data_IF_456739990723
#
_entry.id   IF_456739990723
#
_cell.length_a   1.000
_cell.length_b   1.000
_cell.length_c   1.000
_cell.angle_alpha   90.00
_cell.angle_beta   90.00
_cell.angle_gamma   90.00
#
_symmetry.space_group_name_H-M   'P 1'
#
loop_
_entity.id
_entity.type
_entity.pdbx_description
1 polymer ?
#
# COMPACT_ATOMS: atom_id res chain seq x y z
N UNK A 1 -21.18 17.50 8.99
CA UNK A 1 -20.47 17.27 7.41
C UNK A 1 -19.64 15.70 7.48
N UNK A 2 -20.76 15.34 6.37
CA UNK A 2 -19.78 14.32 5.61
C UNK A 2 -18.61 14.35 5.06
N UNK A 3 -17.67 13.86 5.73
CA UNK A 3 -16.29 13.53 5.01
C UNK A 3 -16.83 13.11 3.44
N UNK A 4 -16.43 13.60 2.65
CA UNK A 4 -16.42 12.99 1.03
C UNK A 4 -15.60 11.76 1.05
N UNK A 5 -16.66 10.89 0.59
CA UNK A 5 -16.23 9.19 0.37
C UNK A 5 -14.98 9.40 -1.01
N UNK A 6 -13.39 9.85 -0.59
CA UNK A 6 -12.70 9.52 -1.45
C UNK A 6 -12.65 8.41 -1.71
N UNK A 7 -13.44 8.43 -3.10
CA UNK A 7 -13.03 7.28 -3.83
C UNK A 7 -11.62 7.28 -4.57
N UNK A 8 -10.90 6.07 -4.73
CA UNK A 8 -9.99 6.05 -5.19
C UNK A 8 -9.78 6.22 -7.15
N UNK A 9 -10.88 7.22 -7.59
CA UNK A 9 -10.75 7.67 -8.99
C UNK A 9 -9.77 8.64 -9.13
N UNK A 10 -9.23 9.00 -7.76
CA UNK A 10 -7.90 10.48 -8.03
C UNK A 10 -6.50 9.92 -8.05
N UNK A 11 -6.33 8.45 -8.25
CA UNK A 11 -5.20 7.55 -8.62
C UNK A 11 -5.05 7.49 -10.05
N UNK A 12 -3.55 7.41 -10.48
CA UNK A 12 -3.80 7.08 -11.70
C UNK A 12 -3.82 5.34 -12.11
N UNK A 13 -4.59 4.98 -12.98
CA UNK A 13 -4.82 3.46 -13.30
C UNK A 13 -3.53 2.61 -13.00
N UNK A 14 -2.64 3.14 -13.59
CA UNK A 14 -1.29 1.77 -13.38
C UNK A 14 -0.62 2.09 -12.19
N UNK A 15 -0.82 3.37 -11.24
CA UNK A 15 -0.60 3.43 -10.00
C UNK A 15 -1.12 3.02 -8.84
N UNK A 16 -2.46 2.47 -9.05
CA UNK A 16 -3.77 1.31 -8.63
C UNK A 16 -3.49 0.48 -8.46
N UNK A 17 -2.84 -0.14 -9.95
CA UNK A 17 -2.39 -1.74 -10.16
C UNK A 17 -1.79 -1.97 -9.64
N UNK A 18 -0.51 -1.49 -9.46
CA UNK A 18 0.67 -1.59 -8.48
C UNK A 18 0.79 -1.49 -6.99
N UNK A 19 0.23 -0.35 -6.38
CA UNK A 19 -0.14 -0.46 -5.13
C UNK A 19 -1.23 -2.08 -4.33
N UNK A 20 -1.90 -2.15 -5.50
CA UNK A 20 -2.90 -3.56 -4.89
C UNK A 20 -2.07 -4.50 -5.12
N UNK A 21 -1.35 -4.87 -6.15
CA UNK A 21 0.07 -6.00 -6.33
C UNK A 21 0.47 -5.55 -4.76
N UNK A 22 0.92 -4.49 -4.60
CA UNK A 22 1.72 -4.30 -3.10
C UNK A 22 1.45 -5.04 -1.63
N UNK A 23 -0.25 -4.74 -1.57
CA UNK A 23 -0.73 -5.14 -0.39
C UNK A 23 -1.31 -6.30 -0.84
N UNK A 24 -1.31 -6.97 -1.76
CA UNK A 24 -1.74 -8.42 -1.74
C UNK A 24 -0.74 -9.33 -0.96
N UNK A 25 0.58 -8.73 -1.96
CA UNK A 25 1.68 -9.27 -1.18
C UNK A 25 2.19 -8.86 -0.41
N UNK A 26 1.88 -8.07 0.84
CA UNK A 26 2.03 -7.51 2.03
C UNK A 26 1.13 -8.71 2.96
N UNK A 27 -0.33 -8.94 2.33
CA UNK A 27 -1.35 -9.65 3.28
C UNK A 27 -0.65 -10.76 3.05
N UNK A 28 -0.13 -11.57 2.23
CA UNK A 28 0.27 -13.03 1.56
C UNK A 28 1.08 -12.91 2.29
N UNK A 29 2.30 -12.66 2.26
CA UNK A 29 3.32 -12.35 3.69
C UNK A 29 2.51 -12.71 5.04
N UNK A 30 2.14 -11.74 5.49
CA UNK A 30 1.30 -12.15 6.73
C UNK A 30 0.36 -13.60 6.90
N UNK A 31 -0.35 -13.66 6.25
CA UNK A 31 -0.91 -14.94 6.18
C UNK A 31 -0.94 -16.10 5.93
N UNK A 32 0.38 -16.36 4.94
CA UNK A 32 1.16 -17.55 4.55
C UNK A 32 2.58 -17.76 4.81
N UNK A 33 2.97 -16.65 5.34
CA UNK A 33 4.43 -16.17 5.11
C UNK A 33 5.15 -16.54 3.78
N UNK A 34 4.61 -15.65 3.08
CA UNK A 34 4.55 -16.11 1.25
C UNK A 34 5.79 -14.76 1.24
N UNK A 35 6.93 -15.02 0.39
CA UNK A 35 8.19 -14.37 -0.23
C UNK A 35 7.46 -13.25 -0.90
N UNK A 36 8.20 -12.05 -1.21
CA UNK A 36 7.96 -11.11 -2.14
C UNK A 36 8.30 -11.34 -3.31
N UNK A 37 9.21 -12.25 -3.28
CA UNK A 37 9.62 -13.01 -4.13
C UNK A 37 8.65 -13.48 -5.82
N UNK A 38 7.29 -13.60 -5.26
CA UNK A 38 6.19 -13.61 -6.06
C UNK A 38 5.67 -12.77 -7.21
N UNK A 39 6.48 -11.07 -6.52
CA UNK A 39 6.14 -10.03 -7.25
C UNK A 39 7.24 -10.15 -8.46
N UNK A 40 8.20 -11.09 -8.72
CA UNK A 40 9.01 -10.90 -9.69
C UNK A 40 8.08 -11.81 -11.28
N UNK A 41 6.78 -12.12 -11.29
CA UNK A 41 6.55 -12.65 -11.92
C UNK A 41 5.55 -11.24 -12.66
N UNK A 42 4.84 -10.35 -12.20
CA UNK A 42 4.30 -8.82 -12.46
C UNK A 42 5.09 -8.50 -12.59
N UNK A 43 6.80 -8.69 -12.94
CA UNK A 43 7.42 -7.00 -13.65
C UNK A 43 7.96 -6.35 -12.52
N UNK A 44 7.81 -6.92 -11.21
CA UNK A 44 8.77 -6.09 -10.33
C UNK A 44 10.29 -6.42 -10.34
N UNK A 45 11.13 -6.20 -10.34
CA UNK A 45 12.51 -6.17 -9.95
C UNK A 45 13.07 -6.45 -8.72
N UNK A 46 13.75 -7.06 -8.08
CA UNK A 46 14.66 -7.52 -7.42
C UNK A 46 15.55 -6.33 -7.05
N UNK A 47 15.77 -5.90 -5.62
CA UNK A 47 17.29 -5.13 -5.60
C UNK A 47 17.43 -5.72 -3.71
N UNK A 48 18.90 -4.99 -3.44
CA UNK A 48 19.16 -5.91 -2.04
C UNK A 48 18.44 -5.55 -0.98
N UNK A 49 17.27 -5.01 -1.20
CA UNK A 49 16.41 -4.83 0.42
C UNK A 49 15.05 -4.70 -0.02
N UNK A 50 14.68 -5.13 -1.39
CA UNK A 50 13.14 -4.74 -1.56
C UNK A 50 13.21 -5.42 -3.30
N UNK A 51 11.65 -4.80 -3.68
CA UNK A 51 11.15 -5.31 -4.94
C UNK A 51 10.75 -4.02 -5.59
N UNK A 52 11.07 -3.54 -6.90
CA UNK A 52 10.68 -2.04 -7.54
C UNK A 52 9.99 -2.63 -8.81
N UNK A 53 9.12 -1.87 -9.14
CA UNK A 53 8.90 -1.55 -10.62
C UNK A 53 8.45 -0.09 -11.34
N UNK A 54 9.03 0.03 -12.16
CA UNK A 54 9.03 1.28 -13.30
C UNK A 54 7.67 1.41 -13.46
N UNK A 55 6.81 2.42 -13.35
CA UNK A 55 5.36 2.66 -14.15
C UNK A 55 5.66 4.00 -15.18
N UNK A 56 5.37 3.92 -15.78
CA UNK A 56 4.90 5.20 -17.03
C UNK A 56 3.95 5.60 -16.91
N UNK A 57 3.75 6.66 -16.23
CA UNK A 57 2.06 7.60 -16.32
C UNK A 57 1.89 8.83 -16.45
N UNK A 58 3.33 8.77 -17.88
CA UNK A 58 3.38 10.32 -18.31
C UNK A 58 1.85 10.52 -18.76
N UNK A 59 1.12 9.26 -19.90
CA UNK A 59 -0.05 9.83 -20.82
C UNK A 59 -1.25 10.25 -19.22
N UNK A 60 -1.00 9.44 -18.72
CA UNK A 60 -2.17 9.57 -17.64
C UNK A 60 -1.96 11.07 -16.93
N UNK A 61 -0.77 11.30 -16.27
CA UNK A 61 -0.44 12.34 -15.66
C UNK A 61 -0.01 13.71 -15.88
N UNK A 62 0.57 13.72 -17.11
CA UNK A 62 1.25 14.42 -18.14
C UNK A 62 2.96 14.86 -17.67
N UNK A 63 3.04 14.37 -16.18
CA UNK A 63 4.53 13.85 -16.04
C UNK A 63 5.46 13.20 -16.65
N UNK A 64 6.32 13.36 -17.28
CA UNK A 64 7.52 12.63 -18.06
C UNK A 64 8.47 12.21 -17.17
N UNK A 65 8.85 12.75 -15.81
CA UNK A 65 9.16 11.46 -14.80
C UNK A 65 8.74 9.76 -14.66
N UNK A 66 9.46 8.92 -14.73
CA UNK A 66 8.85 7.33 -14.31
C UNK A 66 8.59 7.56 -12.58
N UNK A 67 7.70 6.95 -12.37
CA UNK A 67 7.02 6.67 -10.99
C UNK A 67 7.27 5.84 -10.61
N UNK A 68 7.74 4.74 -9.59
CA UNK A 68 8.64 3.73 -9.00
C UNK A 68 7.36 3.70 -7.81
N UNK A 69 7.36 1.76 -7.65
CA UNK A 69 6.14 1.32 -6.77
C UNK A 69 6.99 0.40 -6.03
N UNK A 70 7.31 0.73 -4.67
CA UNK A 70 8.91 -0.43 -4.25
C UNK A 70 7.72 -1.26 -3.11
N UNK A 71 8.08 -2.64 -2.83
CA UNK A 71 7.55 -3.58 -1.93
C UNK A 71 9.03 -3.83 -1.65
N UNK A 72 8.81 -3.48 0.09
CA UNK A 72 10.00 -3.78 1.00
C UNK A 72 9.49 -4.67 2.13
N UNK A 73 10.53 -5.03 3.09
CA UNK A 73 10.03 -6.18 4.47
C UNK A 73 11.88 -5.64 5.03
N UNK A 74 10.99 -4.88 5.84
CA UNK A 74 11.83 -4.20 7.03
C UNK A 74 11.64 -5.53 8.18
N UNK A 75 12.43 -6.93 8.56
CA UNK A 75 12.82 -7.30 9.14
C UNK A 75 11.18 -8.60 9.26
N UNK A 76 10.94 -9.42 9.79
CA UNK A 76 9.59 -10.62 9.60
C UNK A 76 8.92 -9.76 9.85
N UNK A 77 8.42 -8.55 11.05
CA UNK A 77 7.05 -8.17 10.96
C UNK A 77 6.83 -6.64 10.39
N UNK A 78 7.08 -6.06 9.32
CA UNK A 78 6.85 -4.98 8.65
C UNK A 78 7.06 -5.35 6.89
N UNK A 79 6.35 -4.53 6.69
CA UNK A 79 6.26 -4.71 5.02
C UNK A 79 5.57 -3.40 4.32
N UNK A 80 6.27 -2.60 3.81
CA UNK A 80 5.62 -1.48 3.39
C UNK A 80 5.84 -1.38 1.52
N UNK A 81 4.73 -0.30 0.98
CA UNK A 81 4.68 -0.01 -0.29
C UNK A 81 4.99 1.38 -0.67
N UNK A 82 5.98 1.65 -1.61
CA UNK A 82 6.42 3.33 -1.07
C UNK A 82 6.30 3.63 -3.01
N UNK A 83 5.71 4.47 -3.18
CA UNK A 83 5.45 5.59 -4.77
C UNK A 83 6.15 7.05 -4.42
N UNK A 84 6.62 7.17 -5.53
CA UNK A 84 7.55 8.66 -5.15
C UNK A 84 6.42 9.46 -5.97
N UNK A 85 5.07 9.04 -6.06
CA UNK A 85 3.76 9.77 -7.29
C UNK A 85 3.75 10.63 -6.02
N UNK A 86 3.44 11.97 -6.02
CA UNK A 86 2.98 12.89 -4.73
C UNK A 86 1.91 13.89 -5.40
N UNK A 87 0.62 14.18 -4.99
CA UNK A 87 -0.06 15.16 -5.12
C UNK A 87 -0.53 15.26 -3.70
N UNK A 88 -1.08 16.44 -3.77
CA UNK A 88 -1.89 17.13 -2.70
C UNK A 88 -2.38 16.34 -1.86
N UNK A 89 -2.97 15.57 -0.88
CA UNK A 89 -3.94 14.92 -0.08
C UNK A 89 -4.41 13.74 -0.63
N UNK A 90 -3.21 12.70 -1.02
CA UNK A 90 -3.45 11.35 -1.63
C UNK A 90 -3.70 10.57 -0.59
N UNK A 91 -3.18 10.61 0.20
CA UNK A 91 -2.93 9.46 1.64
C UNK A 91 -4.26 9.34 2.11
N UNK A 92 -5.57 9.78 1.64
CA UNK A 92 -6.71 8.88 2.02
C UNK A 92 -7.54 8.66 0.98
N UNK A 93 -6.99 8.70 -0.78
CA UNK A 93 -7.20 7.83 -1.68
C UNK A 93 -6.69 6.23 -1.73
N UNK A 94 -4.85 6.37 -1.22
CA UNK A 94 -4.38 5.07 -0.89
C UNK A 94 -5.04 4.69 0.34
N UNK A 95 -5.16 5.14 1.26
CA UNK A 95 -6.08 4.53 2.66
C UNK A 95 -7.26 3.89 2.22
N UNK A 96 -8.19 4.53 1.22
CA UNK A 96 -9.31 3.94 1.25
C UNK A 96 -9.08 2.51 0.03
N UNK A 97 -7.95 2.68 -1.29
CA UNK A 97 -7.64 1.70 -1.95
C UNK A 97 -6.79 0.48 -0.90
N UNK A 98 -6.56 0.95 -0.10
CA UNK A 98 -6.02 0.02 0.48
C UNK A 98 -6.48 -1.11 1.77
N UNK A 99 -7.87 -0.16 2.62
CA UNK A 99 -9.12 -0.83 2.79
C UNK A 99 -9.89 -1.48 1.65
N UNK A 100 -10.52 -1.09 0.76
CA UNK A 100 -10.85 -1.90 -0.13
C UNK A 100 -10.64 -3.30 -0.57
N UNK A 101 -9.27 -3.21 -0.89
CA UNK A 101 -8.44 -4.15 -0.96
C UNK A 101 -8.21 -5.83 0.31
N UNK A 102 -7.64 -4.73 1.29
CA UNK A 102 -8.04 -5.92 2.03
C UNK A 102 -9.50 -6.05 2.81
N UNK A 103 -10.60 -5.85 2.59
CA UNK A 103 -12.10 -6.21 2.75
C UNK A 103 -12.00 -7.26 2.14
N UNK A 104 -12.02 -6.75 0.44
CA UNK A 104 -12.10 -7.96 -0.76
C UNK A 104 -11.23 -9.18 -0.32
N UNK A 105 -9.91 -8.96 0.67
CA UNK A 105 -9.11 -10.28 0.95
C UNK A 105 -10.19 -10.96 2.16
N UNK A 106 -10.76 -10.65 2.65
CA UNK A 106 -11.75 -10.75 4.18
C UNK A 106 -10.95 -10.69 5.32
N UNK A 107 -9.71 -9.50 5.16
CA UNK A 107 -9.42 -8.31 6.85
C UNK A 107 -10.95 -7.50 6.67
N UNK A 108 -10.96 -7.30 8.76
CA UNK A 108 -11.53 -6.53 9.21
C UNK A 108 -10.71 -5.42 9.88
N UNK A 109 -10.82 -4.00 9.49
CA UNK A 109 -10.56 -2.85 10.24
C UNK A 109 -11.22 -2.50 12.05
N UNK A 110 -10.43 -2.96 12.88
CA UNK A 110 -11.76 -2.96 14.08
C UNK A 110 -10.80 -1.71 14.88
N UNK A 111 -9.77 -0.88 14.22
CA UNK A 111 -9.59 0.34 14.87
C UNK A 111 -9.30 1.15 13.71
N UNK A 112 -9.30 2.63 13.84
CA UNK A 112 -9.06 3.35 13.29
C UNK A 112 -9.17 3.37 11.63
N UNK A 113 -10.81 3.26 11.23
CA UNK A 113 -11.85 2.91 9.92
C UNK A 113 -11.75 4.06 8.82
N UNK A 114 -10.82 5.21 9.45
CA UNK A 114 -10.50 6.33 8.59
C UNK A 114 -9.44 6.90 8.38
N UNK A 115 -8.83 7.65 7.39
CA UNK A 115 -7.08 8.11 7.19
C UNK A 115 -7.22 9.68 8.19
N UNK A 116 -6.36 9.39 9.20
CA UNK A 116 -5.82 10.35 9.78
C UNK A 116 -4.36 10.34 9.89
N UNK A 117 -3.79 11.59 9.65
CA UNK A 117 -2.28 11.33 9.65
C UNK A 117 -1.57 11.21 10.90
N UNK A 118 -1.84 10.84 12.23
CA UNK A 118 -1.52 10.34 13.16
C UNK A 118 -2.07 9.15 13.89
N UNK A 119 -3.14 8.62 13.15
CA UNK A 119 -3.95 7.42 13.46
C UNK A 119 -3.48 6.01 12.86
N UNK A 120 -3.62 5.11 13.39
CA UNK A 120 -2.82 3.88 13.25
C UNK A 120 -4.26 3.21 12.85
N UNK A 121 -4.49 2.33 12.01
CA UNK A 121 -5.45 1.49 11.62
C UNK A 121 -4.99 0.03 12.52
N UNK A 122 -6.15 -0.20 13.16
CA UNK A 122 -5.80 -2.20 13.15
C UNK A 122 -6.23 -2.92 12.41
N UNK A 123 -6.33 -3.81 11.64
CA UNK A 123 -6.40 -4.78 10.58
C UNK A 123 -6.60 -6.34 10.67
N UNK A 124 -7.47 -7.26 11.03
CA UNK A 124 -7.30 -8.42 11.22
C UNK A 124 -7.85 -9.28 10.66
N UNK A 125 -7.14 -10.25 10.09
CA UNK A 125 -8.24 -11.99 10.13
C UNK A 125 -7.94 -12.92 10.51
N UNK A 126 -8.51 -13.70 11.18
CA UNK A 126 -8.60 -15.10 12.14
C UNK A 126 -7.22 -14.69 13.60
N UNK A 127 -6.18 -15.38 13.26
CA UNK A 127 -4.86 -15.25 13.44
C UNK A 127 -4.10 -13.77 13.76
N UNK A 128 -4.56 -13.23 12.65
CA UNK A 128 -3.26 -12.43 11.80
C UNK A 128 -4.10 -10.95 12.24
N UNK A 129 -3.39 -10.40 12.67
CA UNK A 129 -3.40 -8.88 13.30
C UNK A 129 -2.26 -7.93 12.75
N UNK A 130 -2.92 -6.77 12.37
CA UNK A 130 -2.18 -5.97 12.09
C UNK A 130 -1.84 -4.36 12.32
N UNK A 131 -0.93 -3.51 12.71
CA UNK A 131 -0.47 -2.51 12.26
C UNK A 131 -1.19 -1.85 10.70
N UNK A 132 -1.63 -0.45 10.79
CA UNK A 132 -1.88 0.01 9.08
C UNK A 132 -2.31 1.34 8.86
N UNK A 133 -1.09 1.51 8.49
CA UNK A 133 -0.90 3.45 8.19
C UNK A 133 -0.65 3.71 6.68
N UNK A 134 -0.73 5.03 6.27
CA UNK A 134 -0.75 5.57 4.78
C UNK A 134 -0.14 6.72 5.67
N UNK A 135 1.23 7.39 4.74
CA UNK A 135 1.66 8.48 4.92
C UNK A 135 2.26 8.99 3.88
N UNK A 136 2.55 10.14 3.20
CA UNK A 136 3.39 11.01 2.42
C UNK A 136 4.71 11.50 3.43
N UNK A 137 5.52 11.09 3.21
CA UNK A 137 7.28 11.49 3.56
C UNK A 137 7.82 11.95 2.72
N UNK A 138 8.56 12.91 2.33
CA UNK A 138 9.74 13.14 1.34
C UNK A 138 9.57 12.93 0.25
N UNK A 139 8.32 13.56 -0.28
CA UNK A 139 7.30 13.40 -1.53
C UNK A 139 7.26 11.53 -1.81
N UNK A 140 7.07 10.85 -1.30
CA UNK A 140 6.64 9.57 -1.13
C UNK A 140 5.44 9.07 -0.49
N UNK A 141 4.22 8.48 -1.22
CA UNK A 141 3.02 7.69 -0.51
C UNK A 141 4.23 6.48 -0.06
N UNK A 142 3.33 6.08 1.08
CA UNK A 142 3.94 4.88 2.29
C UNK A 142 2.71 4.25 2.32
N UNK A 143 2.43 2.95 2.05
CA UNK A 143 1.77 2.39 2.54
C UNK A 143 1.99 1.60 3.84
N UNK A 144 1.70 1.22 5.17
CA UNK A 144 2.82 0.62 5.95
C UNK A 144 1.90 -0.23 6.44
N UNK A 145 2.34 -1.79 6.69
CA UNK A 145 2.26 -2.60 7.43
C UNK A 145 2.90 -3.26 8.34
N UNK A 146 2.37 -3.88 9.90
CA UNK A 146 3.39 -3.66 10.75
C UNK A 146 2.66 -5.04 12.03
N UNK A 147 3.25 -6.11 11.79
CA UNK A 147 2.22 -7.28 13.00
C UNK A 147 2.77 -6.70 14.24
N UNK A 148 0.94 -7.06 14.63
CA UNK A 148 1.32 -6.91 16.08
C UNK A 148 1.62 -8.27 16.39
N UNK A 149 1.83 -8.37 17.50
CA UNK A 149 3.04 -9.30 18.85
C UNK A 149 2.00 -9.01 19.55
N UNK A 150 0.95 -10.54 20.06
CA UNK A 150 -0.25 -11.05 20.42
C UNK A 150 1.18 -11.02 21.93
#
# INVERSE_FOLDING_TARGET
MLAGTADARDLPAGLVARIEEGVKACMAFYERGESITSLAAIGYVSKPLWMEIKVDLSAETGIKRPFWVRVLIERTFECEIHSNYTRFNIEPDAFDLARKIMAAHGFVITKGQFHAPAVKSIVEKGPVSMWFKVRNTDNTLMVKFLARSR
#
